data_IF_227776487003
#
_entry.id   IF_227776487003
#
_cell.length_a   1.000
_cell.length_b   1.000
_cell.length_c   1.000
_cell.angle_alpha   90.00
_cell.angle_beta   90.00
_cell.angle_gamma   90.00
#
_symmetry.space_group_name_H-M   'P 1'
#
loop_
_entity.id
_entity.type
_entity.pdbx_description
1 polymer ?
#
# COMPACT_ATOMS: atom_id res chain seq x y z
N UNK A 1 2.23 -33.10 -20.26
CA UNK A 1 2.44 -32.06 -21.32
C UNK A 1 2.86 -30.78 -20.33
N UNK A 2 4.02 -30.52 -20.84
CA UNK A 2 4.78 -29.07 -20.21
C UNK A 2 3.57 -27.47 -20.04
N UNK A 3 3.00 -27.77 -19.12
CA UNK A 3 2.37 -26.28 -19.36
C UNK A 3 4.10 -25.10 -19.46
N UNK A 4 4.12 -24.49 -20.31
CA UNK A 4 5.22 -22.70 -20.78
C UNK A 4 5.12 -22.58 -19.02
N UNK A 5 6.21 -22.51 -18.25
CA UNK A 5 6.40 -21.66 -17.53
C UNK A 5 5.93 -20.05 -17.72
N UNK A 6 5.18 -19.59 -16.91
CA UNK A 6 4.18 -18.31 -17.23
C UNK A 6 5.78 -17.23 -17.37
N UNK A 7 5.92 -16.52 -18.34
CA UNK A 7 6.94 -15.94 -18.83
C UNK A 7 7.20 -14.54 -17.70
N UNK A 8 6.06 -14.79 -16.72
CA UNK A 8 6.00 -13.59 -15.22
C UNK A 8 7.22 -14.12 -14.02
N UNK A 9 7.90 -15.05 -14.51
CA UNK A 9 8.90 -15.17 -12.93
C UNK A 9 10.14 -15.14 -13.13
N UNK A 10 10.83 -15.07 -14.73
CA UNK A 10 12.16 -14.69 -14.91
C UNK A 10 11.90 -13.07 -14.68
N UNK A 11 11.15 -12.43 -14.83
CA UNK A 11 10.48 -11.05 -14.73
C UNK A 11 11.21 -10.55 -13.67
N UNK A 12 10.39 -11.00 -12.15
CA UNK A 12 10.69 -10.37 -10.77
C UNK A 12 11.84 -10.38 -10.42
N UNK A 13 13.06 -11.40 -11.20
CA UNK A 13 14.52 -11.63 -10.53
C UNK A 13 14.98 -10.41 -11.46
N UNK A 14 14.84 -10.37 -12.23
CA UNK A 14 15.61 -9.45 -13.36
C UNK A 14 15.39 -7.70 -11.91
N UNK A 15 13.62 -7.77 -12.58
CA UNK A 15 13.40 -6.58 -11.76
C UNK A 15 14.24 -6.36 -9.71
N UNK A 16 14.29 -7.68 -9.56
CA UNK A 16 14.99 -7.38 -8.15
C UNK A 16 13.61 -7.17 -7.40
N UNK A 17 12.10 -7.81 -7.07
CA UNK A 17 11.28 -7.53 -6.48
C UNK A 17 11.16 -9.05 -5.94
N UNK A 18 11.87 -10.12 -5.92
CA UNK A 18 11.52 -10.89 -4.88
C UNK A 18 12.15 -11.49 -3.78
N UNK A 19 12.56 -10.35 -3.50
CA UNK A 19 12.65 -9.54 -1.58
C UNK A 19 11.52 -9.21 -0.69
N UNK A 20 10.83 -9.62 -1.33
CA UNK A 20 9.25 -9.33 -0.80
C UNK A 20 8.43 -10.66 0.12
N UNK A 21 7.88 -10.81 1.00
CA UNK A 21 6.96 -11.98 2.29
C UNK A 21 6.88 -12.94 0.70
N UNK A 22 5.98 -11.99 -0.54
CA UNK A 22 5.22 -13.19 -1.57
C UNK A 22 6.27 -13.77 -2.65
N UNK A 23 7.62 -13.86 -2.38
CA UNK A 23 8.13 -13.62 -3.12
C UNK A 23 9.99 -14.82 -2.75
N UNK A 24 10.51 -14.12 -1.37
CA UNK A 24 11.47 -14.42 -0.93
C UNK A 24 10.99 -16.32 -0.33
N UNK A 25 12.06 -17.14 -0.46
CA UNK A 25 12.14 -18.62 0.14
C UNK A 25 12.46 -18.54 1.80
N UNK A 26 12.52 -20.16 2.44
CA UNK A 26 13.37 -20.12 2.92
C UNK A 26 13.60 -19.76 3.87
N UNK A 27 14.76 -19.19 5.33
CA UNK A 27 14.55 -18.40 6.71
C UNK A 27 14.30 -17.08 6.42
N UNK A 28 14.56 -16.58 5.84
CA UNK A 28 14.04 -15.15 5.72
C UNK A 28 12.39 -14.88 5.32
N UNK A 29 11.92 -15.66 4.51
CA UNK A 29 10.79 -15.62 4.03
C UNK A 29 9.66 -16.29 5.98
N UNK A 30 10.49 -17.02 6.35
CA UNK A 30 10.19 -17.96 7.52
C UNK A 30 9.58 -16.56 8.99
N UNK A 31 11.66 -15.50 9.06
CA UNK A 31 11.25 -14.42 9.22
C UNK A 31 10.40 -13.43 8.71
N UNK A 32 9.86 -12.94 8.05
CA UNK A 32 9.18 -11.98 7.08
C UNK A 32 7.57 -12.25 7.88
N UNK A 33 7.37 -13.40 7.47
CA UNK A 33 5.85 -14.01 7.66
C UNK A 33 5.72 -13.74 9.08
N UNK A 34 6.73 -14.36 10.37
CA UNK A 34 6.06 -14.58 11.57
C UNK A 34 6.05 -12.38 11.94
N UNK A 35 6.95 -11.99 11.34
CA UNK A 35 6.12 -10.45 11.38
C UNK A 35 5.29 -10.01 11.06
N UNK A 36 4.74 -10.50 9.68
CA UNK A 36 3.65 -9.93 9.42
C UNK A 36 2.43 -10.42 10.27
N UNK A 37 2.16 -11.97 10.59
CA UNK A 37 0.56 -12.81 10.87
C UNK A 37 0.27 -11.87 11.91
N UNK A 38 1.03 -11.32 13.20
CA UNK A 38 0.05 -10.51 14.29
C UNK A 38 -0.85 -9.25 13.69
N UNK A 39 -0.07 -9.10 12.41
CA UNK A 39 -1.57 -7.68 12.21
C UNK A 39 -2.30 -7.69 11.24
N UNK A 40 -2.11 -9.33 10.68
CA UNK A 40 -3.42 -10.29 10.37
C UNK A 40 -4.24 -10.84 10.58
N UNK A 41 -3.72 -11.87 11.65
CA UNK A 41 -4.39 -13.01 12.26
C UNK A 41 -5.10 -13.09 13.72
N UNK A 42 -4.80 -11.39 14.03
CA UNK A 42 -5.08 -11.40 15.73
C UNK A 42 -6.67 -10.62 15.77
N UNK A 43 -7.32 -11.45 16.41
CA UNK A 43 -8.56 -10.72 16.69
C UNK A 43 -8.94 -9.19 16.36
N UNK A 44 -7.69 -8.39 17.30
CA UNK A 44 -7.96 -6.94 17.17
C UNK A 44 -7.68 -6.56 16.22
N UNK A 45 -6.53 -7.03 15.73
CA UNK A 45 -6.18 -6.27 14.09
C UNK A 45 -7.39 -6.56 12.81
N UNK A 46 -8.33 -7.79 13.13
CA UNK A 46 -9.16 -8.22 12.11
C UNK A 46 -10.67 -6.97 12.59
N UNK A 47 -10.62 -6.91 14.03
CA UNK A 47 -11.74 -6.05 14.39
C UNK A 47 -11.37 -4.40 13.78
N UNK A 48 -10.36 -3.93 13.91
CA UNK A 48 -9.49 -2.62 13.62
C UNK A 48 -9.87 -2.72 11.77
N UNK A 49 -10.07 -3.56 10.96
CA UNK A 49 -10.29 -3.69 9.77
C UNK A 49 -11.30 -3.67 9.42
N UNK A 50 -11.97 -4.58 10.06
CA UNK A 50 -13.47 -4.10 9.93
C UNK A 50 -14.17 -3.32 10.42
N UNK A 51 -13.63 -2.11 11.23
CA UNK A 51 -14.21 -0.59 11.37
C UNK A 51 -13.69 0.53 10.31
N UNK A 52 -12.73 -0.07 9.79
CA UNK A 52 -11.67 0.82 8.91
C UNK A 52 -12.73 0.40 7.51
N UNK A 53 -13.07 -0.57 6.99
CA UNK A 53 -13.68 -1.22 6.03
C UNK A 53 -14.74 -0.38 6.41
N UNK A 54 -15.54 -0.19 7.45
CA UNK A 54 -17.30 0.54 7.97
C UNK A 54 -17.42 1.76 7.18
N UNK A 55 -15.89 2.13 7.98
CA UNK A 55 -16.08 3.78 7.89
C UNK A 55 -15.33 4.65 6.74
N UNK A 56 -14.60 3.71 5.82
CA UNK A 56 -14.25 4.06 4.59
C UNK A 56 -15.40 4.11 3.49
N UNK A 57 -15.89 2.83 3.86
CA UNK A 57 -17.28 3.03 3.18
C UNK A 57 -18.27 3.98 2.94
N UNK A 58 -18.58 4.36 4.17
CA UNK A 58 -19.59 5.01 4.90
C UNK A 58 -19.04 6.65 4.16
N UNK A 59 -17.98 7.10 4.24
CA UNK A 59 -17.30 8.46 3.65
C UNK A 59 -17.28 7.92 2.19
N UNK A 60 -16.95 6.75 1.53
CA UNK A 60 -16.76 6.98 0.15
C UNK A 60 -18.77 7.29 -0.40
N UNK A 61 -19.62 6.52 0.43
CA UNK A 61 -21.05 6.48 0.01
C UNK A 61 -21.94 8.02 0.30
N UNK A 62 -21.27 8.52 1.11
CA UNK A 62 -21.66 10.51 1.58
C UNK A 62 -20.61 10.97 0.29
N UNK A 63 -19.64 10.58 0.13
CA UNK A 63 -19.57 12.10 -1.20
C UNK A 63 -19.95 11.42 -2.93
N UNK A 64 -20.22 10.10 -2.70
CA UNK A 64 -21.01 9.86 -4.08
C UNK A 64 -23.03 10.15 -3.51
N UNK A 65 -23.30 10.36 -3.17
CA UNK A 65 -24.48 11.11 -2.34
C UNK A 65 -24.81 12.38 -2.76
N UNK A 66 -23.68 13.17 -2.10
CA UNK A 66 -23.18 14.83 -2.16
C UNK A 66 -23.04 14.95 -3.64
N UNK A 67 -22.72 14.12 -4.52
CA UNK A 67 -22.34 14.37 -5.84
C UNK A 67 -23.69 14.11 -6.89
N UNK A 68 -24.38 13.25 -6.00
CA UNK A 68 -25.62 13.12 -6.83
C UNK A 68 -26.72 14.27 -6.69
N UNK A 69 -26.41 15.08 -5.21
CA UNK A 69 -27.62 15.67 -5.03
C UNK A 69 -27.27 17.03 -5.59
N UNK A 70 -25.80 17.25 -5.70
CA UNK A 70 -25.72 18.75 -6.07
C UNK A 70 -25.60 19.16 -7.36
N UNK A 71 -26.07 18.31 -8.20
CA UNK A 71 -25.99 18.31 -9.45
C UNK A 71 -27.78 18.63 -10.09
N UNK A 72 -28.72 19.33 -8.85
CA UNK A 72 -29.94 19.42 -9.24
C UNK A 72 -30.29 20.89 -9.93
N UNK A 73 -29.87 21.23 -10.87
CA UNK A 73 -30.93 22.62 -11.41
C UNK A 73 -31.03 22.55 -12.72
N UNK A 74 -29.66 21.47 -13.28
CA UNK A 74 -29.49 21.67 -14.95
C UNK A 74 -29.36 20.08 -15.43
N UNK A 75 -30.78 19.31 -16.03
CA UNK A 75 -30.52 18.59 -16.94
C UNK A 75 -30.02 17.19 -16.46
N UNK A 76 -30.79 16.24 -15.17
CA UNK A 76 -30.29 15.04 -15.30
C UNK A 76 -29.03 14.23 -15.50
N UNK A 77 -27.86 14.91 -15.27
CA UNK A 77 -26.30 14.16 -15.60
C UNK A 77 -26.42 13.27 -14.77
N UNK A 78 -26.26 11.81 -15.85
CA UNK A 78 -26.40 10.61 -14.94
C UNK A 78 -24.72 10.70 -14.13
N UNK A 79 -24.65 10.12 -13.36
CA UNK A 79 -23.22 10.13 -11.97
C UNK A 79 -22.64 9.10 -13.04
N UNK A 80 -21.23 9.25 -13.76
CA UNK A 80 -20.34 8.45 -14.25
C UNK A 80 -19.29 8.28 -13.02
N UNK A 81 -19.26 7.11 -12.81
CA UNK A 81 -18.89 6.41 -11.66
C UNK A 81 -17.38 5.55 -12.30
N UNK A 82 -16.28 5.34 -12.24
CA UNK A 82 -15.21 4.74 -12.67
C UNK A 82 -15.02 3.35 -11.43
N UNK A 83 -15.57 2.44 -10.96
CA UNK A 83 -15.94 1.32 -9.92
C UNK A 83 -14.86 1.28 -9.61
N UNK A 84 -13.72 1.00 -10.47
CA UNK A 84 -12.50 0.77 -10.37
C UNK A 84 -11.71 1.23 -9.83
N UNK A 85 -11.47 2.62 -10.30
CA UNK A 85 -10.51 3.33 -9.39
C UNK A 85 -10.94 3.70 -8.07
N UNK A 86 -12.27 3.79 -7.93
CA UNK A 86 -12.83 3.83 -6.52
C UNK A 86 -13.20 2.91 -5.71
N UNK A 87 -12.92 1.64 -6.39
CA UNK A 87 -12.83 0.62 -5.28
C UNK A 87 -11.38 0.51 -5.04
N UNK A 88 -10.39 0.42 -5.70
CA UNK A 88 -8.92 0.98 -5.62
C UNK A 88 -8.56 1.82 -4.59
N UNK A 89 -9.10 3.02 -4.76
CA UNK A 89 -9.36 4.36 -3.57
C UNK A 89 -9.46 3.63 -2.03
N UNK A 90 -10.66 3.35 -2.33
CA UNK A 90 -11.06 2.43 -1.11
C UNK A 90 -10.10 1.56 -0.05
N UNK A 91 -10.32 0.53 -1.11
CA UNK A 91 -9.03 -0.42 -0.70
C UNK A 91 -7.62 0.19 -0.13
N UNK A 92 -7.09 0.69 -0.68
CA UNK A 92 -5.82 1.41 -0.89
C UNK A 92 -5.89 2.59 0.71
N UNK A 93 -6.89 3.30 1.32
CA UNK A 93 -7.32 3.84 2.30
C UNK A 93 -7.31 2.99 3.06
N UNK A 94 -8.25 1.82 3.47
CA UNK A 94 -8.42 0.98 4.09
C UNK A 94 -6.94 0.14 4.87
N UNK A 95 -5.90 0.12 3.37
CA UNK A 95 -4.70 -0.23 4.02
C UNK A 95 -3.81 0.34 4.86
N UNK A 96 -4.04 1.50 4.20
CA UNK A 96 -2.89 2.95 5.47
C UNK A 96 -3.08 3.12 6.55
N UNK A 97 -4.61 2.97 6.82
CA UNK A 97 -5.22 2.91 7.86
C UNK A 97 -4.69 1.41 8.92
N UNK A 98 -4.83 0.43 8.06
CA UNK A 98 -5.02 -0.72 9.44
C UNK A 98 -3.53 -0.79 9.03
N UNK A 99 -2.42 -0.78 8.28
CA UNK A 99 -1.39 -1.89 8.25
C UNK A 99 -0.69 -0.38 8.64
N UNK A 100 -0.43 0.86 8.03
CA UNK A 100 0.26 1.73 8.05
C UNK A 100 0.18 3.08 9.61
N UNK A 101 -1.40 2.47 9.88
CA UNK A 101 -2.41 3.57 10.67
C UNK A 101 -2.25 4.82 10.21
N UNK A 102 -2.41 5.00 9.00
CA UNK A 102 -2.29 6.56 8.18
C UNK A 102 -3.84 6.53 7.92
N UNK A 103 -4.47 7.57 8.16
CA UNK A 103 -5.93 7.86 7.73
C UNK A 103 -6.67 7.66 8.92
N UNK A 104 -6.51 7.89 10.42
CA UNK A 104 -7.14 8.16 11.41
C UNK A 104 -6.87 9.00 11.63
N UNK A 105 -8.21 10.16 12.56
CA UNK A 105 -8.90 11.54 12.47
C UNK A 105 -9.08 12.71 11.64
N UNK A 106 -9.43 12.15 10.53
CA UNK A 106 -9.40 13.11 9.21
C UNK A 106 -7.56 13.61 8.89
N UNK A 107 -7.08 12.96 8.53
CA UNK A 107 -5.85 13.17 8.45
C UNK A 107 -5.43 12.22 7.54
N UNK A 108 -5.55 12.20 6.11
CA UNK A 108 -5.53 11.17 5.01
C UNK A 108 -3.86 11.10 4.91
N UNK A 109 -2.96 10.21 4.25
CA UNK A 109 -2.06 10.38 3.93
C UNK A 109 -1.58 11.67 2.64
N UNK A 110 -1.18 12.24 2.51
CA UNK A 110 -1.15 13.36 1.91
C UNK A 110 -0.95 12.92 0.57
N UNK A 111 -0.04 11.94 0.06
CA UNK A 111 0.15 11.13 -1.04
C UNK A 111 -0.58 10.24 -1.72
N UNK A 112 -2.05 10.27 -1.23
CA UNK A 112 -2.65 8.30 -1.15
C UNK A 112 -2.94 8.72 -2.83
N UNK A 113 -3.88 9.44 -2.82
CA UNK A 113 -4.11 9.28 -4.28
C UNK A 113 -2.88 9.46 -5.39
N UNK A 114 -1.63 9.85 -4.74
CA UNK A 114 -0.73 9.83 -6.37
C UNK A 114 0.28 8.22 -5.88
N UNK A 115 -0.20 7.64 -4.97
CA UNK A 115 0.18 6.25 -4.52
C UNK A 115 -0.70 5.58 -5.14
N UNK A 116 -2.02 5.24 -4.88
CA UNK A 116 -3.19 4.92 -6.05
C UNK A 116 -3.18 4.79 -7.65
N UNK A 117 -2.69 5.99 -7.96
CA UNK A 117 -2.36 6.09 -9.26
C UNK A 117 -1.24 5.70 -9.99
N UNK A 118 -0.14 5.02 -9.20
CA UNK A 118 1.08 5.04 -9.32
C UNK A 118 0.74 3.33 -9.18
N UNK A 119 0.42 2.50 -8.29
CA UNK A 119 0.25 1.74 -8.35
C UNK A 119 -0.97 0.96 -9.35
N UNK A 120 -2.04 1.62 -9.85
CA UNK A 120 -2.61 1.34 -11.13
C UNK A 120 -1.95 0.95 -12.16
N UNK A 121 -0.94 2.10 -12.25
CA UNK A 121 -0.01 2.24 -13.65
C UNK A 121 1.08 1.06 -13.64
N UNK A 122 1.43 0.62 -12.41
CA UNK A 122 2.75 -0.49 -12.29
C UNK A 122 1.88 -1.35 -12.59
N UNK A 123 0.63 -1.85 -12.29
CA UNK A 123 0.26 -3.24 -12.19
C UNK A 123 -0.19 -3.34 -13.94
N UNK A 124 -0.43 -2.20 -13.89
CA UNK A 124 -1.12 -1.87 -15.93
C UNK A 124 0.07 -2.40 -16.62
N UNK A 125 1.14 -1.73 -16.53
CA UNK A 125 2.24 -1.86 -17.36
C UNK A 125 3.12 -3.10 -17.20
N UNK A 126 3.43 -3.58 -16.03
CA UNK A 126 3.94 -5.30 -15.73
C UNK A 126 3.11 -6.14 -15.80
N UNK A 127 2.23 -5.95 -15.89
CA UNK A 127 0.78 -7.22 -16.44
C UNK A 127 1.72 -7.04 -18.06
N UNK A 128 1.40 -6.01 -18.73
CA UNK A 128 1.88 -5.95 -20.65
C UNK A 128 3.43 -6.60 -20.28
N UNK A 129 3.90 -5.62 -19.63
CA UNK A 129 5.42 -6.64 -20.10
C UNK A 129 5.55 -7.87 -19.61
N UNK A 130 4.93 -8.83 -18.95
CA UNK A 130 4.74 -10.15 -18.47
C UNK A 130 4.33 -10.94 -19.67
N UNK A 131 3.35 -10.26 -20.37
CA UNK A 131 2.85 -10.91 -21.67
C UNK A 131 3.40 -10.03 -22.90
N UNK A 132 4.31 -9.88 -22.81
CA UNK A 132 5.00 -9.59 -24.22
C UNK A 132 6.10 -10.63 -24.82
N UNK A 133 5.14 -10.96 -26.30
CA UNK A 133 5.81 -12.38 -27.05
C UNK A 133 5.96 -11.64 -28.00
N UNK A 134 7.35 -12.35 -28.32
CA UNK A 134 8.72 -12.32 -27.56
C UNK A 134 8.92 -11.44 -26.57
N UNK A 135 9.49 -11.73 -25.39
CA UNK A 135 9.88 -10.85 -24.57
C UNK A 135 10.97 -9.91 -24.61
N UNK A 136 10.86 -8.28 -25.20
CA UNK A 136 11.21 -7.98 -26.10
C UNK A 136 12.13 -7.38 -24.98
N UNK A 137 11.80 -7.40 -23.71
CA UNK A 137 13.11 -6.71 -22.58
C UNK A 137 14.17 -7.38 -22.74
N UNK A 138 13.81 -9.22 -22.63
CA UNK A 138 15.30 -9.55 -22.14
C UNK A 138 16.06 -10.13 -23.62
N UNK A 139 15.71 -9.45 -24.82
CA UNK A 139 16.85 -9.42 -26.40
C UNK A 139 17.40 -7.47 -25.91
N UNK A 140 16.25 -6.78 -25.74
CA UNK A 140 16.94 -5.65 -25.56
C UNK A 140 15.84 -4.54 -24.38
N UNK A 141 16.55 -4.00 -23.64
CA UNK A 141 15.57 -3.12 -22.41
C UNK A 141 14.97 -2.04 -23.94
N UNK A 142 15.81 -1.57 -24.78
CA UNK A 142 15.69 -0.31 -25.96
C UNK A 142 13.78 -0.86 -26.33
N UNK A 143 14.02 -1.76 -26.60
CA UNK A 143 12.72 -2.38 -27.32
C UNK A 143 11.49 -2.85 -27.19
N UNK A 144 11.28 -2.98 -25.27
CA UNK A 144 10.16 -3.13 -24.49
C UNK A 144 9.82 -1.51 -24.36
N UNK A 145 8.28 -0.83 -24.17
CA UNK A 145 8.42 0.78 -23.63
C UNK A 145 7.47 0.39 -22.20
N UNK A 146 7.21 -0.89 -22.01
CA UNK A 146 6.22 -1.35 -21.11
C UNK A 146 7.49 -1.35 -19.87
N UNK A 147 8.41 -2.33 -19.74
CA UNK A 147 9.86 -2.37 -19.30
C UNK A 147 10.11 -1.16 -18.98
N UNK A 148 10.88 -0.14 -19.55
CA UNK A 148 11.46 0.79 -19.24
C UNK A 148 10.56 1.77 -18.73
N UNK A 149 9.13 1.72 -18.85
CA UNK A 149 7.98 2.28 -17.67
C UNK A 149 8.08 2.27 -16.58
N UNK A 150 8.24 0.94 -16.07
CA UNK A 150 8.33 0.11 -15.11
C UNK A 150 9.66 0.32 -14.42
N UNK A 151 10.50 0.07 -14.84
CA UNK A 151 12.28 0.25 -14.38
C UNK A 151 12.85 1.62 -14.04
N UNK A 152 12.13 2.45 -14.72
CA UNK A 152 12.89 4.22 -14.93
C UNK A 152 12.14 4.81 -14.36
N UNK A 153 10.58 4.67 -14.49
CA UNK A 153 9.53 5.61 -13.65
C UNK A 153 8.77 5.20 -12.72
N UNK A 154 8.07 3.94 -12.89
CA UNK A 154 6.87 3.49 -12.19
C UNK A 154 7.32 2.74 -11.12
N UNK A 155 8.98 1.75 -10.60
CA UNK A 155 9.19 1.30 -9.37
C UNK A 155 9.97 2.24 -8.71
N UNK A 156 10.31 3.31 -9.31
CA UNK A 156 11.69 4.47 -8.21
C UNK A 156 10.24 5.12 -7.37
N UNK A 157 9.22 5.77 -8.55
CA UNK A 157 8.49 6.93 -7.83
C UNK A 157 7.61 5.85 -7.16
N UNK A 158 7.58 4.43 -7.14
CA UNK A 158 6.24 3.82 -5.70
C UNK A 158 7.38 3.78 -4.98
N UNK A 159 8.51 3.50 -5.08
CA UNK A 159 9.41 3.22 -3.91
C UNK A 159 9.91 4.18 -3.25
N UNK A 160 9.95 5.70 -4.06
CA UNK A 160 9.67 6.52 -2.98
C UNK A 160 8.48 6.84 -2.41
N UNK A 161 7.10 6.69 -2.92
CA UNK A 161 6.33 6.72 -2.08
C UNK A 161 6.11 6.15 -0.84
N UNK A 162 6.32 4.63 -1.62
CA UNK A 162 6.38 3.83 0.44
C UNK A 162 7.36 4.59 1.22
N UNK A 163 8.79 4.60 0.75
CA UNK A 163 9.47 5.68 1.60
C UNK A 163 8.69 7.08 2.14
N UNK A 164 8.21 7.53 1.83
CA UNK A 164 7.31 8.98 2.34
C UNK A 164 6.08 8.16 3.26
N UNK A 165 5.49 7.26 2.73
CA UNK A 165 4.09 6.51 4.04
C UNK A 165 5.02 6.40 5.70
N UNK A 166 6.17 5.44 4.76
CA UNK A 166 7.18 5.20 6.28
C UNK A 166 7.69 6.48 7.08
N UNK A 167 8.11 7.66 6.50
CA UNK A 167 8.38 8.83 6.92
C UNK A 167 7.33 9.65 7.73
N UNK A 168 6.48 9.73 6.87
CA UNK A 168 4.50 10.27 7.52
C UNK A 168 4.36 9.51 9.01
N UNK A 169 4.51 8.19 8.69
CA UNK A 169 4.03 7.51 9.74
C UNK A 169 5.07 7.79 11.26
N UNK A 170 6.57 8.15 10.99
CA UNK A 170 7.65 8.28 11.71
C UNK A 170 7.51 9.70 12.15
N UNK A 171 6.82 10.75 11.83
CA UNK A 171 6.53 12.19 12.07
C UNK A 171 5.26 11.90 13.10
N UNK A 172 4.33 11.50 12.57
CA UNK A 172 3.00 11.19 13.27
C UNK A 172 3.72 10.06 14.98
N UNK A 173 4.18 9.30 15.08
CA UNK A 173 4.85 8.89 16.01
C UNK A 173 5.91 9.54 17.21
N UNK A 174 6.12 10.52 16.23
CA UNK A 174 6.99 11.30 16.91
C UNK A 174 5.96 12.81 17.44
N UNK A 175 5.29 12.91 16.82
CA UNK A 175 3.84 13.81 17.51
C UNK A 175 3.32 13.67 18.35
N UNK A 176 2.78 12.47 18.23
CA UNK A 176 2.14 11.63 19.37
C UNK A 176 3.22 11.40 20.93
N UNK A 177 4.44 11.09 20.43
CA UNK A 177 5.45 11.23 21.84
C UNK A 177 5.21 12.46 22.72
N UNK A 178 5.42 13.87 21.31
CA UNK A 178 5.41 15.00 22.05
C UNK A 178 4.65 15.20 23.02
N UNK A 179 3.34 14.76 22.63
CA UNK A 179 2.13 15.26 23.36
C UNK A 179 1.75 14.06 24.55
N UNK A 180 2.30 13.15 24.27
CA UNK A 180 2.07 12.51 25.69
C UNK A 180 3.47 12.52 26.80
N UNK A 181 3.74 13.19 26.37
CA UNK A 181 4.86 14.02 27.37
C UNK A 181 4.73 14.93 28.09
N UNK A 182 3.24 15.70 27.23
CA UNK A 182 2.75 16.96 27.95
C UNK A 182 1.58 16.97 28.75
N UNK A 183 1.14 15.35 28.10
CA UNK A 183 -0.09 14.73 29.05
C UNK A 183 0.19 13.95 30.06
N UNK A 184 1.51 13.81 30.66
CA UNK A 184 1.70 12.81 31.51
C UNK A 184 1.58 12.97 33.11
N UNK A 185 0.43 13.99 33.21
CA UNK A 185 -0.41 13.88 34.28
C UNK A 185 -1.48 12.98 34.76
N UNK A 186 -2.32 12.44 33.07
CA UNK A 186 -3.78 11.56 33.18
C UNK A 186 -2.92 10.23 32.34
N UNK A 187 -3.34 9.44 32.90
CA UNK A 187 -2.89 7.69 32.19
C UNK A 187 -1.76 7.21 30.97
N UNK A 188 -1.60 6.32 31.59
CA UNK A 188 -0.57 5.56 31.20
C UNK A 188 -0.72 4.26 30.20
N UNK A 189 -1.69 4.50 28.79
CA UNK A 189 -1.87 3.76 28.25
C UNK A 189 -2.16 3.66 26.96
N UNK A 190 -1.64 4.53 26.27
CA UNK A 190 -1.72 4.48 25.10
C UNK A 190 -0.43 4.12 23.83
N UNK A 191 0.84 4.19 24.72
CA UNK A 191 1.88 3.91 23.52
C UNK A 191 1.59 2.34 22.92
N UNK A 192 1.22 1.17 23.81
CA UNK A 192 1.11 -0.37 24.08
C UNK A 192 0.21 -0.54 22.84
N UNK A 193 -0.64 -0.17 22.64
CA UNK A 193 -2.05 -0.94 21.59
C UNK A 193 -1.80 -0.84 20.45
N UNK A 194 -1.28 -0.19 19.61
CA UNK A 194 -1.05 -0.32 18.24
C UNK A 194 -0.53 -1.43 17.41
N UNK A 195 -1.25 -2.84 17.19
CA UNK A 195 -0.98 -3.76 16.58
C UNK A 195 -0.78 -3.26 14.95
N UNK A 196 -0.72 -2.04 14.63
CA UNK A 196 -0.41 -2.03 13.14
C UNK A 196 1.10 -2.31 12.58
N UNK A 197 0.74 -2.65 11.16
CA UNK A 197 2.10 -3.87 10.89
C UNK A 197 3.54 -2.86 10.90
N UNK A 198 3.62 -1.13 10.36
CA UNK A 198 4.65 -0.52 10.58
C UNK A 198 5.14 -0.21 11.34
N UNK A 199 4.25 0.18 12.60
CA UNK A 199 4.65 0.29 14.09
C UNK A 199 5.18 -0.76 14.96
N UNK A 200 4.88 -2.07 14.24
CA UNK A 200 5.65 -3.88 14.42
C UNK A 200 7.34 -3.58 13.56
N UNK A 201 7.39 -3.15 12.99
CA UNK A 201 8.46 -3.04 11.85
C UNK A 201 9.59 -2.37 12.26
N UNK A 202 9.10 -1.07 12.79
CA UNK A 202 9.68 -0.45 13.08
C UNK A 202 10.07 -0.13 14.54
N UNK A 203 9.29 -0.66 15.74
CA UNK A 203 9.74 -1.19 16.82
C UNK A 203 10.81 -2.56 16.72
N UNK A 204 10.87 -2.73 15.71
CA UNK A 204 11.68 -4.16 15.78
C UNK A 204 13.43 -3.84 14.81
N UNK A 205 13.91 -2.71 16.38
CA UNK A 205 15.48 -2.23 15.69
C UNK A 205 16.49 -2.87 15.38
N UNK A 206 16.35 -4.17 14.83
CA UNK A 206 17.19 -5.18 13.92
C UNK A 206 16.84 -5.17 12.52
N UNK A 207 15.90 -4.21 12.07
CA UNK A 207 15.70 -4.07 10.41
C UNK A 207 15.86 -2.65 10.01
N UNK A 208 16.67 -2.70 8.97
CA UNK A 208 16.96 -1.58 8.39
C UNK A 208 15.68 -1.06 7.58
N UNK A 209 15.88 0.68 7.15
CA UNK A 209 14.73 1.08 6.32
C UNK A 209 14.42 0.34 5.11
N UNK A 210 15.34 -0.29 4.27
CA UNK A 210 15.29 -1.30 3.28
C UNK A 210 15.06 -2.14 3.71
N UNK A 211 14.83 -2.83 4.36
CA UNK A 211 14.46 -4.23 4.74
C UNK A 211 12.36 -4.13 5.32
N UNK A 212 12.44 -2.91 5.09
CA UNK A 212 11.42 -2.75 6.20
C UNK A 212 10.24 -2.29 4.26
N UNK A 213 11.10 -1.30 3.51
CA UNK A 213 10.56 -1.31 2.38
C UNK A 213 10.12 -2.56 1.74
N UNK A 214 11.42 -3.99 1.46
CA UNK A 214 11.29 -4.73 1.30
C UNK A 214 10.07 -4.91 1.52
N UNK A 215 9.73 -5.49 2.75
CA UNK A 215 8.68 -6.37 3.82
C UNK A 215 7.06 -5.68 2.94
N UNK A 216 7.06 -4.09 2.79
CA UNK A 216 5.99 -3.71 2.70
C UNK A 216 5.62 -3.38 0.77
N UNK A 217 6.66 -3.67 0.01
CA UNK A 217 6.57 -3.55 -0.95
C UNK A 217 7.35 -4.28 -2.35
N UNK A 218 8.59 -4.15 -2.20
CA UNK A 218 9.14 -6.07 -3.20
C UNK A 218 8.68 -6.85 -2.48
#
# INVERSE_FOLDING_TARGET
EYFPRRYSVPLFDVLQLNRGIVYEQGTRHRRQKRLCIPSFEQSQSMNTFLKAVQEETAILSDVWCTHTSGKSTDGGSALRLDMYREMRKLTLSVILRVTFGLGEQGREFKEAAALSETIGAYLEAIVATANEVPPLWSISPALSPNYKRVTEVLLPRLRRLVSAVIAERRERDAELALQEVSDSVANTATASDRADLLSLLLREGSLSDEDIRYVLFD
#
